data_IF_271564312609
#
_entry.id   IF_271564312609
#
_cell.length_a   1.000
_cell.length_b   1.000
_cell.length_c   1.000
_cell.angle_alpha   90.00
_cell.angle_beta   90.00
_cell.angle_gamma   90.00
#
_symmetry.space_group_name_H-M   'P 1'
#
loop_
_entity.id
_entity.type
_entity.pdbx_description
1 polymer ?
#
# COMPACT_ATOMS: atom_id res chain seq x y z
N UNK A 1 13.93 9.82 0.24
CA UNK A 1 13.67 9.52 -1.44
C UNK A 1 13.18 10.91 -1.65
N UNK A 2 13.29 11.46 -3.27
CA UNK A 2 12.47 12.48 -3.85
C UNK A 2 11.24 11.65 -4.65
N UNK A 3 10.07 12.25 -4.23
CA UNK A 3 9.07 11.81 -5.17
C UNK A 3 9.19 11.08 -6.61
N UNK A 4 10.46 12.06 -7.20
CA UNK A 4 10.91 11.57 -8.71
C UNK A 4 11.21 10.52 -8.52
N UNK A 5 12.74 10.30 -7.70
CA UNK A 5 13.25 8.93 -7.92
C UNK A 5 12.19 7.97 -7.33
N UNK A 6 11.37 8.13 -6.26
CA UNK A 6 10.40 6.55 -6.30
C UNK A 6 10.12 6.20 -7.47
N UNK A 7 9.49 7.34 -8.01
CA UNK A 7 8.74 6.80 -8.99
C UNK A 7 9.31 6.10 -10.68
N UNK A 8 10.87 6.60 -10.65
CA UNK A 8 11.69 5.98 -11.70
C UNK A 8 12.20 4.52 -11.23
N UNK A 9 12.20 4.53 -9.57
CA UNK A 9 12.26 2.84 -8.67
C UNK A 9 11.34 1.75 -9.59
N UNK A 10 10.17 2.78 -9.00
CA UNK A 10 8.78 1.80 -9.51
C UNK A 10 9.03 0.91 -10.56
N UNK A 11 8.75 2.24 -11.72
CA UNK A 11 9.07 2.25 -13.27
C UNK A 11 10.11 1.26 -13.92
N UNK A 12 11.32 1.34 -13.07
CA UNK A 12 12.22 0.44 -13.20
C UNK A 12 11.93 -1.13 -12.44
N UNK A 13 11.66 -1.40 -11.56
CA UNK A 13 11.05 -2.51 -11.18
C UNK A 13 9.97 -3.19 -11.99
N UNK A 14 9.42 -2.37 -12.46
CA UNK A 14 8.26 -2.97 -13.43
C UNK A 14 8.18 -3.89 -14.81
N UNK A 15 9.58 -2.29 -15.36
CA UNK A 15 9.90 -2.36 -16.39
C UNK A 15 11.26 -3.48 -17.01
N UNK A 16 11.96 -4.07 -15.76
CA UNK A 16 12.79 -4.61 -15.55
C UNK A 16 12.62 -6.04 -15.37
N UNK A 17 11.37 -6.42 -14.51
CA UNK A 17 10.70 -7.26 -14.05
C UNK A 17 11.72 -7.60 -12.78
N UNK A 18 12.07 -6.29 -12.00
CA UNK A 18 12.79 -7.05 -11.17
C UNK A 18 12.35 -7.57 -9.44
N UNK A 19 11.04 -8.03 -9.63
CA UNK A 19 10.46 -8.76 -8.54
C UNK A 19 10.60 -7.94 -6.95
N UNK A 20 11.29 -6.70 -7.52
CA UNK A 20 11.36 -6.00 -6.45
C UNK A 20 10.72 -5.47 -5.10
N UNK A 21 10.90 -5.67 -3.98
CA UNK A 21 9.90 -5.48 -2.94
C UNK A 21 10.49 -3.67 -2.37
N UNK A 22 8.93 -3.21 -2.55
CA UNK A 22 8.57 -1.71 -2.43
C UNK A 22 7.94 -1.23 -1.70
N UNK A 23 7.73 -0.33 -0.96
CA UNK A 23 6.97 -0.17 -0.19
C UNK A 23 5.71 1.02 -0.99
N UNK A 24 4.49 0.63 -1.21
CA UNK A 24 3.72 1.22 -2.00
C UNK A 24 2.54 1.08 -1.58
N UNK A 25 1.73 1.97 -1.66
CA UNK A 25 0.40 2.08 -1.57
C UNK A 25 -0.49 0.78 -2.41
N UNK A 26 -1.13 0.67 -1.65
CA UNK A 26 -2.11 -1.19 -2.12
C UNK A 26 -3.11 -1.47 -2.00
N UNK A 27 -4.17 -1.80 -3.13
CA UNK A 27 -5.33 -1.91 -2.43
C UNK A 27 -5.96 -3.25 -1.97
N UNK A 28 -5.81 -3.42 -0.52
CA UNK A 28 -5.64 -4.58 0.60
C UNK A 28 -7.32 -5.24 0.29
N UNK A 29 -7.43 -6.20 -0.24
CA UNK A 29 -8.35 -7.36 0.08
C UNK A 29 -8.78 -8.42 1.20
N UNK A 30 -8.30 -8.05 2.47
CA UNK A 30 -7.97 -9.22 3.63
C UNK A 30 -6.79 -9.21 3.75
N UNK A 31 -5.86 -8.55 3.32
CA UNK A 31 -4.19 -8.51 3.98
C UNK A 31 -4.42 -8.03 4.85
N UNK A 32 -3.62 -7.91 6.36
CA UNK A 32 -3.81 -7.77 7.75
C UNK A 32 -4.40 -7.81 8.47
N UNK A 33 -6.10 -8.16 7.98
CA UNK A 33 -7.31 -8.11 7.92
C UNK A 33 -8.18 -7.02 7.91
N UNK A 34 -7.47 -6.49 6.71
CA UNK A 34 -8.22 -4.84 6.14
C UNK A 34 -8.81 -5.24 4.78
N UNK A 35 -10.06 -4.95 5.12
CA UNK A 35 -10.74 -5.21 3.44
C UNK A 35 -10.81 -3.23 2.76
N UNK A 36 -10.81 -3.08 1.56
CA UNK A 36 -11.63 -2.09 0.60
C UNK A 36 -10.65 -0.82 0.90
N UNK A 37 -9.25 -0.72 0.98
CA UNK A 37 -8.61 0.73 1.27
C UNK A 37 -7.37 0.13 0.58
N UNK A 38 -6.87 1.32 0.10
CA UNK A 38 -5.56 1.68 0.20
C UNK A 38 -4.38 2.01 0.95
N UNK A 39 -3.46 1.19 1.04
CA UNK A 39 -2.29 1.39 2.67
C UNK A 39 -1.37 1.35 2.38
N UNK A 40 -0.12 2.27 2.31
CA UNK A 40 0.84 1.74 1.96
C UNK A 40 1.64 0.48 3.17
N UNK A 41 1.76 -0.50 2.29
CA UNK A 41 2.38 -1.92 2.71
C UNK A 41 3.38 -2.24 1.62
N UNK A 42 4.17 -3.41 2.32
CA UNK A 42 4.89 -4.23 1.25
C UNK A 42 4.89 -4.72 0.30
N UNK A 43 4.82 -4.75 -1.22
CA UNK A 43 4.52 -4.88 -2.41
C UNK A 43 5.55 -5.60 -3.32
N UNK A 44 5.42 -6.58 -3.70
CA UNK A 44 6.35 -7.35 -4.80
C UNK A 44 6.11 -6.66 -6.21
N UNK A 45 6.87 -5.97 -6.79
CA UNK A 45 7.02 -5.01 -7.79
C UNK A 45 7.59 -6.03 -9.10
N UNK A 46 6.83 -6.18 -10.33
CA UNK A 46 6.99 -7.28 -11.72
C UNK A 46 6.46 -6.60 -12.50
N UNK A 47 6.72 -7.18 -13.50
CA UNK A 47 6.13 -6.68 -14.98
C UNK A 47 4.98 -6.90 -14.81
N UNK A 48 4.02 -7.44 -14.31
CA UNK A 48 2.40 -7.47 -14.45
C UNK A 48 1.80 -6.77 -13.07
N UNK A 49 2.94 -5.43 -12.73
CA UNK A 49 2.54 -4.59 -11.65
C UNK A 49 2.48 -5.35 -10.04
N UNK A 50 1.80 -5.26 -9.74
CA UNK A 50 1.64 -5.61 -7.74
C UNK A 50 1.47 -7.15 -8.45
N UNK A 51 2.30 -8.20 -8.04
CA UNK A 51 2.35 -9.79 -8.04
C UNK A 51 1.96 -10.43 -6.92
N UNK A 52 1.94 -9.16 -5.81
CA UNK A 52 2.24 -10.25 -4.36
C UNK A 52 2.31 -8.99 -3.35
N UNK A 53 1.18 -8.99 -2.05
CA UNK A 53 1.52 -8.09 -1.31
C UNK A 53 2.11 -8.97 0.08
N UNK A 54 3.40 -8.16 0.63
CA UNK A 54 4.39 -8.65 1.69
C UNK A 54 3.32 -8.86 2.85
N UNK A 55 3.02 -9.62 3.59
CA UNK A 55 2.61 -9.94 4.84
C UNK A 55 3.34 -10.09 5.94
N UNK A 56 3.96 -8.94 6.71
CA UNK A 56 5.03 -9.24 8.00
C UNK A 56 3.94 -8.96 9.13
N UNK A 57 4.86 -10.08 9.91
CA UNK A 57 4.69 -10.15 10.99
C UNK A 57 4.94 -8.71 12.26
N UNK A 58 3.86 -8.00 12.12
CA UNK A 58 4.08 -6.74 13.38
C UNK A 58 3.73 -7.22 14.58
N UNK A 59 4.25 -6.53 15.44
CA UNK A 59 4.08 -6.81 16.75
C UNK A 59 2.49 -5.92 17.39
N UNK A 60 2.44 -6.43 18.36
CA UNK A 60 1.06 -5.35 18.58
C UNK A 60 0.75 -3.71 18.98
N UNK A 61 1.97 -3.19 19.43
CA UNK A 61 1.68 -1.68 19.06
C UNK A 61 2.21 -1.27 17.34
N UNK A 62 2.69 -1.85 16.88
CA UNK A 62 2.60 -2.14 15.42
C UNK A 62 1.50 -1.80 14.86
N UNK A 63 0.68 -2.93 14.98
CA UNK A 63 -0.68 -3.42 14.59
C UNK A 63 -1.67 -1.99 15.22
N UNK A 64 -0.98 -1.79 16.55
CA UNK A 64 -2.12 -0.37 16.65
C UNK A 64 -2.02 0.70 16.10
N UNK A 65 -0.78 1.06 15.92
CA UNK A 65 -0.06 2.00 14.56
C UNK A 65 -0.87 2.02 13.31
N UNK A 66 -0.61 0.72 12.71
CA UNK A 66 -1.01 0.44 11.44
C UNK A 66 -2.60 0.83 11.64
N UNK A 67 -3.47 -0.05 12.09
CA UNK A 67 -5.20 -0.18 12.23
C UNK A 67 -5.64 1.47 12.20
N UNK A 68 -4.67 2.17 13.54
CA UNK A 68 -4.96 4.13 13.57
C UNK A 68 -4.71 4.22 11.77
N UNK A 69 -4.16 3.73 11.30
CA UNK A 69 -3.39 4.67 9.91
C UNK A 69 -4.50 4.32 8.88
N UNK A 70 -4.75 3.38 8.76
CA UNK A 70 -6.34 2.50 8.07
C UNK A 70 -7.33 3.07 8.54
N UNK A 71 -7.74 3.43 9.74
CA UNK A 71 -8.75 4.55 10.18
C UNK A 71 -9.20 5.57 9.69
N UNK A 72 -7.70 6.68 9.88
CA UNK A 72 -7.43 7.65 9.36
C UNK A 72 -8.15 7.80 7.76
N UNK A 73 -7.37 6.47 7.29
CA UNK A 73 -7.72 6.61 5.58
C UNK A 73 -8.78 6.37 5.42
N UNK A 74 -9.63 5.50 6.15
CA UNK A 74 -11.57 5.53 5.93
C UNK A 74 -12.08 6.46 6.12
N UNK A 75 -11.54 7.53 7.40
CA UNK A 75 -12.34 8.72 7.47
C UNK A 75 -11.93 9.66 6.08
N UNK A 76 -10.59 10.30 5.85
CA UNK A 76 -10.93 10.95 4.91
C UNK A 76 -11.54 9.80 3.16
N UNK A 77 -11.97 9.10 3.52
CA UNK A 77 -12.26 8.54 1.88
C UNK A 77 -13.63 8.48 2.40
N UNK A 78 -14.62 8.65 3.46
CA UNK A 78 -15.74 8.72 3.95
C UNK A 78 -16.61 10.33 3.65
N UNK A 79 -14.95 11.11 4.38
CA UNK A 79 -15.48 12.95 3.75
C UNK A 79 -15.61 12.81 2.70
N UNK A 80 -14.81 12.50 1.88
CA UNK A 80 -14.73 12.62 0.24
C UNK A 80 -16.39 12.07 -0.78
N UNK A 81 -16.64 10.83 -0.04
CA UNK A 81 -17.74 10.83 -0.59
C UNK A 81 -19.41 10.97 -0.24
N UNK A 82 -19.15 12.31 1.19
CA UNK A 82 -20.12 12.87 1.49
C UNK A 82 -19.18 14.10 0.48
N UNK A 83 -18.86 14.68 -0.09
CA UNK A 83 -18.64 15.70 -1.00
C UNK A 83 -18.55 15.59 -3.04
N UNK A 84 -18.90 14.24 -3.00
CA UNK A 84 -19.13 13.53 -4.67
C UNK A 84 -21.12 14.04 -4.67
N UNK A 85 -22.13 15.00 -4.53
CA UNK A 85 -22.80 14.93 -4.75
C UNK A 85 -22.98 15.75 -6.03
#
# INVERSE_FOLDING_TARGET
ISPSAAIIQMVEAILKDKRKILPCSAYLEGEYGVENCYVGVPVKLGSKGIEEIIEVELTEEEKKQFYASVEEVKKLIKKIEGSVV
#
